data_IF_474805912117
#
_entry.id   IF_474805912117
#
_cell.length_a   1.000
_cell.length_b   1.000
_cell.length_c   1.000
_cell.angle_alpha   90.00
_cell.angle_beta   90.00
_cell.angle_gamma   90.00
#
_symmetry.space_group_name_H-M   'P 1'
#
loop_
_entity.id
_entity.type
_entity.pdbx_description
1 polymer ?
#
# COMPACT_ATOMS: atom_id res chain seq x y z
N UNK A 1 6.67 42.88 3.34
CA UNK A 1 5.92 42.51 3.69
C UNK A 1 5.87 40.78 3.72
N UNK A 2 5.87 39.94 4.41
CA UNK A 2 5.62 38.47 4.09
C UNK A 2 4.13 38.14 3.56
N UNK A 3 4.52 37.96 2.14
CA UNK A 3 3.62 37.11 1.48
C UNK A 3 2.80 36.16 2.69
N UNK A 4 1.48 35.91 3.29
CA UNK A 4 1.07 35.33 3.86
C UNK A 4 0.54 34.00 3.08
N UNK A 5 1.27 33.08 2.99
CA UNK A 5 1.08 31.59 2.09
C UNK A 5 -0.71 31.20 2.22
N UNK A 6 -1.49 31.71 1.98
CA UNK A 6 -2.57 30.95 2.12
C UNK A 6 -3.16 29.53 1.34
N UNK A 7 -2.64 28.59 2.14
CA UNK A 7 -2.89 27.56 2.15
C UNK A 7 -4.36 26.84 2.01
N UNK A 8 -5.24 26.12 2.05
CA UNK A 8 -6.36 25.52 1.87
C UNK A 8 -5.65 24.30 1.79
N UNK A 9 -6.70 23.49 3.12
CA UNK A 9 -7.03 22.04 2.95
C UNK A 9 -7.96 21.75 2.42
N UNK A 10 -8.05 20.98 0.91
CA UNK A 10 -9.40 19.99 0.18
C UNK A 10 -9.20 18.97 0.30
N UNK A 11 -10.49 18.61 1.61
CA UNK A 11 -10.89 17.37 1.95
C UNK A 11 -11.40 16.92 0.66
N UNK A 12 -10.88 15.17 0.26
CA UNK A 12 -11.87 14.58 -0.62
C UNK A 12 -13.64 14.58 -0.78
N UNK A 13 -13.72 14.66 0.52
CA UNK A 13 -15.74 14.83 0.68
C UNK A 13 -15.64 16.69 0.50
N UNK A 14 -14.98 17.50 0.21
CA UNK A 14 -15.19 18.52 0.23
C UNK A 14 -16.21 19.07 -1.39
N UNK A 15 -17.66 18.80 -0.93
CA UNK A 15 -18.49 19.15 -1.99
C UNK A 15 -18.19 20.61 -2.92
N UNK A 16 -18.06 21.41 -1.69
CA UNK A 16 -17.89 23.03 -1.94
C UNK A 16 -16.55 23.35 -3.16
N UNK A 17 -15.36 22.51 -2.99
CA UNK A 17 -14.27 22.67 -3.70
C UNK A 17 -14.96 21.89 -5.33
N UNK A 18 -15.97 21.36 -5.85
CA UNK A 18 -16.26 21.22 -6.73
C UNK A 18 -17.02 21.62 -7.44
N UNK A 19 -18.01 22.44 -6.39
CA UNK A 19 -19.00 23.03 -7.54
C UNK A 19 -18.75 24.32 -7.53
N UNK A 20 -17.69 24.86 -7.69
CA UNK A 20 -17.09 26.14 -7.37
C UNK A 20 -16.99 27.25 -8.82
N UNK A 21 -16.92 26.22 -9.59
CA UNK A 21 -17.54 26.74 -11.42
C UNK A 21 -17.97 25.67 -11.82
N UNK A 22 -19.38 26.00 -12.75
CA UNK A 22 -19.83 24.87 -13.50
C UNK A 22 -19.13 24.08 -14.76
N UNK A 23 -17.50 24.42 -14.83
CA UNK A 23 -16.82 23.60 -15.42
C UNK A 23 -16.87 22.19 -15.07
N UNK A 24 -17.76 21.01 -16.41
CA UNK A 24 -17.85 19.95 -16.63
C UNK A 24 -16.30 19.17 -16.60
N UNK A 25 -15.47 20.13 -16.84
CA UNK A 25 -14.00 19.04 -16.82
C UNK A 25 -13.84 18.86 -15.44
N UNK A 26 -13.63 20.15 -14.29
CA UNK A 26 -13.33 20.37 -13.14
C UNK A 26 -14.08 19.09 -12.45
N UNK A 27 -15.61 19.27 -12.81
CA UNK A 27 -16.57 18.27 -11.96
C UNK A 27 -16.44 16.77 -12.40
N UNK A 28 -15.99 16.03 -13.89
CA UNK A 28 -15.47 15.11 -14.10
C UNK A 28 -14.22 14.78 -13.37
N UNK A 29 -12.98 15.77 -13.40
CA UNK A 29 -12.10 15.16 -12.50
C UNK A 29 -12.33 15.09 -11.11
N UNK A 30 -13.04 15.81 -10.24
CA UNK A 30 -13.31 15.68 -8.68
C UNK A 30 -14.10 14.27 -9.18
N UNK A 31 -15.36 13.90 -9.96
CA UNK A 31 -15.92 12.87 -9.86
C UNK A 31 -15.26 11.47 -10.27
N UNK A 32 -14.19 11.24 -10.99
CA UNK A 32 -12.94 10.40 -11.17
C UNK A 32 -11.98 10.19 -10.16
N UNK A 33 -11.94 11.44 -9.47
CA UNK A 33 -10.89 11.22 -8.61
C UNK A 33 -11.97 10.62 -7.23
N UNK A 34 -13.18 10.97 -7.23
CA UNK A 34 -13.92 9.97 -5.72
C UNK A 34 -14.36 8.62 -6.05
N UNK A 35 -14.33 8.24 -7.33
CA UNK A 35 -14.63 7.52 -7.94
C UNK A 35 -13.24 6.57 -7.89
N UNK A 36 -12.33 6.99 -7.92
CA UNK A 36 -10.53 5.99 -7.54
C UNK A 36 -10.39 5.56 -6.33
N UNK A 37 -11.63 6.62 -5.22
CA UNK A 37 -11.03 6.39 -3.85
C UNK A 37 -11.97 5.31 -3.58
N UNK A 38 -12.67 4.46 -4.27
CA UNK A 38 -12.97 3.49 -4.38
C UNK A 38 -11.73 1.84 -3.51
N UNK A 39 -10.40 2.92 -3.52
CA UNK A 39 -9.42 2.65 -3.38
C UNK A 39 -9.91 2.31 -1.91
N UNK A 40 -10.50 3.08 -1.09
CA UNK A 40 -10.83 2.63 0.83
C UNK A 40 -11.38 0.65 0.38
N UNK A 41 -11.88 0.01 -0.36
CA UNK A 41 -11.95 -1.51 -0.12
C UNK A 41 -10.85 -2.01 -0.39
N UNK A 42 -9.81 -1.65 -1.38
CA UNK A 42 -8.34 -2.06 -1.30
C UNK A 42 -7.43 -1.90 -0.18
N UNK A 43 -7.94 -0.47 0.25
CA UNK A 43 -7.11 -0.20 1.70
C UNK A 43 -7.31 -1.15 3.20
N UNK A 44 -8.97 -1.59 2.71
CA UNK A 44 -9.33 -2.69 3.91
C UNK A 44 -8.53 -3.65 3.76
N UNK A 45 -8.66 -4.35 2.51
CA UNK A 45 -7.98 -5.30 1.65
C UNK A 45 -6.61 -5.55 2.09
N UNK A 46 -6.25 -4.62 2.02
CA UNK A 46 -4.50 -4.16 2.40
C UNK A 46 -4.41 -4.41 3.84
N UNK A 47 -4.77 -3.66 4.76
CA UNK A 47 -4.99 -3.92 6.37
C UNK A 47 -5.16 -5.82 6.53
N UNK A 48 -5.85 -6.14 5.88
CA UNK A 48 -6.57 -7.57 6.34
C UNK A 48 -5.56 -8.61 5.84
N UNK A 49 -4.92 -8.00 4.34
CA UNK A 49 -3.98 -8.99 4.12
C UNK A 49 -2.52 -8.17 4.59
N UNK A 50 -2.28 -7.58 5.36
CA UNK A 50 -1.27 -7.02 6.55
C UNK A 50 -1.07 -7.76 7.76
N UNK A 51 -2.40 -8.19 8.18
CA UNK A 51 -2.41 -9.42 9.59
C UNK A 51 -1.38 -10.76 9.38
N UNK A 52 -2.06 -11.59 8.21
CA UNK A 52 -1.37 -12.99 8.00
C UNK A 52 0.04 -12.39 7.80
N UNK A 53 0.71 -12.09 6.83
CA UNK A 53 2.29 -11.35 6.71
C UNK A 53 3.02 -11.14 8.20
N UNK A 54 1.98 -10.13 9.21
CA UNK A 54 2.70 -9.69 10.51
C UNK A 54 2.51 -11.01 11.14
N UNK A 55 1.81 -12.05 10.98
CA UNK A 55 1.73 -13.29 11.72
C UNK A 55 2.95 -14.30 11.40
N UNK A 56 2.98 -14.45 9.85
CA UNK A 56 3.38 -15.33 9.44
C UNK A 56 5.58 -14.08 9.98
N UNK A 57 5.53 -13.18 9.68
CA UNK A 57 6.71 -12.90 10.31
C UNK A 57 7.43 -13.26 11.29
N UNK A 58 5.82 -13.42 12.79
CA UNK A 58 6.55 -13.76 14.04
C UNK A 58 6.39 -15.18 13.90
N UNK A 59 5.70 -15.99 13.31
CA UNK A 59 6.13 -17.17 13.50
C UNK A 59 7.25 -17.84 12.51
N UNK A 60 8.01 -17.26 11.52
CA UNK A 60 9.69 -17.18 11.40
C UNK A 60 10.53 -16.79 12.02
N UNK A 61 10.40 -16.24 13.15
CA UNK A 61 11.26 -16.04 14.39
C UNK A 61 11.17 -16.87 15.48
N UNK A 62 10.26 -18.13 14.91
CA UNK A 62 10.22 -19.71 16.09
C UNK A 62 10.89 -20.29 15.28
N UNK A 63 11.33 -21.29 16.22
CA UNK A 63 12.11 -22.50 15.06
C UNK A 63 11.44 -23.65 14.89
N UNK A 64 9.83 -23.59 15.34
CA UNK A 64 8.86 -24.31 14.69
C UNK A 64 7.95 -23.52 13.72
N UNK A 65 8.01 -22.54 13.56
CA UNK A 65 7.30 -21.56 12.51
C UNK A 65 7.90 -21.77 11.49
N UNK A 66 9.72 -21.51 10.95
CA UNK A 66 10.21 -21.31 10.20
C UNK A 66 10.80 -22.36 9.04
N UNK A 67 9.18 -22.79 8.71
CA UNK A 67 9.28 -23.78 7.28
C UNK A 67 9.42 -23.81 5.84
N UNK A 68 9.49 -24.07 5.04
CA UNK A 68 9.70 -24.10 3.83
C UNK A 68 8.15 -23.02 3.29
N UNK A 69 7.08 -23.70 3.36
CA UNK A 69 5.48 -23.42 2.80
C UNK A 69 5.44 -21.96 3.80
N UNK A 70 5.89 -21.85 4.85
CA UNK A 70 5.48 -20.15 5.54
C UNK A 70 6.35 -19.17 4.61
N UNK A 71 7.55 -19.38 4.25
CA UNK A 71 8.78 -18.55 3.44
C UNK A 71 8.45 -18.14 2.24
N UNK A 72 7.23 -19.39 1.42
CA UNK A 72 7.21 -19.27 0.15
C UNK A 72 6.02 -18.49 0.46
N UNK A 73 4.54 -18.40 1.38
CA UNK A 73 3.51 -17.87 1.76
C UNK A 73 3.80 -16.26 2.21
N UNK A 74 4.99 -16.29 2.53
CA UNK A 74 5.02 -14.50 2.77
C UNK A 74 5.30 -13.91 1.99
N UNK A 75 6.59 -14.48 0.86
CA UNK A 75 7.11 -13.60 -0.19
C UNK A 75 5.85 -13.61 -1.15
N UNK A 76 4.53 -14.24 -1.28
CA UNK A 76 3.48 -14.14 -2.37
C UNK A 76 3.13 -13.82 -1.76
N UNK A 77 2.28 -13.71 -0.62
CA UNK A 77 1.72 -12.69 -0.01
C UNK A 77 2.22 -11.10 0.07
N UNK A 78 3.32 -10.85 0.54
CA UNK A 78 4.29 -9.45 0.38
C UNK A 78 4.01 -9.05 -1.00
N UNK A 79 4.65 -10.19 -2.03
CA UNK A 79 4.32 -9.42 -3.45
C UNK A 79 2.81 -8.91 -3.72
N UNK A 80 1.79 -10.01 -3.94
CA UNK A 80 0.73 -9.51 -4.19
C UNK A 80 0.35 -8.43 -3.60
N UNK A 81 0.70 -7.79 -1.95
CA UNK A 81 0.25 -6.51 -1.32
C UNK A 81 1.08 -5.43 -1.90
N UNK A 82 2.32 -5.52 -2.47
CA UNK A 82 3.25 -4.99 -2.57
C UNK A 82 2.48 -3.88 -4.19
N UNK A 83 1.65 -5.54 -5.17
CA UNK A 83 1.33 -4.77 -5.99
C UNK A 83 0.06 -4.19 -6.47
N UNK A 84 -0.81 -4.38 -5.19
CA UNK A 84 -2.22 -3.52 -4.88
C UNK A 84 -1.84 -2.60 -4.59
N UNK A 85 -0.69 -2.49 -3.76
CA UNK A 85 -0.46 -0.94 -2.86
C UNK A 85 0.06 -0.26 -3.93
N UNK A 86 0.78 -0.52 -4.80
CA UNK A 86 1.52 0.24 -5.77
C UNK A 86 0.58 0.22 -7.25
N UNK A 87 -0.48 -0.17 -7.27
CA UNK A 87 -1.49 -0.24 -8.54
C UNK A 87 -2.90 0.96 -7.59
N UNK A 88 -2.55 1.17 -6.30
CA UNK A 88 -3.43 2.26 -5.67
C UNK A 88 -2.95 3.31 -5.26
N UNK A 89 -1.65 3.40 -5.24
CA UNK A 89 -0.83 4.85 -5.45
C UNK A 89 -0.82 5.37 -7.09
N UNK A 90 -0.64 4.83 -7.95
CA UNK A 90 -0.82 4.75 -9.37
C UNK A 90 -2.01 5.16 -9.53
N UNK A 91 -2.91 5.12 -9.44
CA UNK A 91 -4.65 4.86 -9.79
C UNK A 91 -5.15 6.57 -8.93
N UNK A 92 -4.23 6.33 -7.49
CA UNK A 92 -4.68 7.90 -7.33
C UNK A 92 -4.13 9.05 -7.72
N UNK A 93 -2.72 8.56 -8.23
CA UNK A 93 -1.71 9.60 -9.02
C UNK A 93 -2.19 9.95 -10.74
N UNK A 94 -2.33 9.64 -11.42
CA UNK A 94 -3.50 9.66 -12.26
C UNK A 94 -4.82 9.86 -12.32
N UNK A 95 -5.59 9.46 -11.29
CA UNK A 95 -7.21 10.82 -11.64
C UNK A 95 -6.69 11.78 -10.60
N UNK A 96 -6.38 11.78 -9.58
CA UNK A 96 -6.38 12.86 -8.85
C UNK A 96 -5.48 14.10 -8.55
N UNK A 97 -4.05 13.72 -8.99
CA UNK A 97 -2.91 14.88 -9.00
C UNK A 97 -2.36 15.19 -10.42
N UNK A 98 -1.98 13.97 -11.32
CA UNK A 98 -1.92 14.77 -12.62
C UNK A 98 -2.73 15.75 -13.74
N UNK A 99 -3.99 15.78 -13.44
CA UNK A 99 -4.57 16.39 -13.60
C UNK A 99 -5.37 17.72 -13.18
N UNK A 100 -4.64 17.98 -11.82
CA UNK A 100 -4.74 19.30 -11.23
C UNK A 100 -4.70 20.38 -11.77
N UNK A 101 -5.63 21.55 -12.12
CA UNK A 101 -5.55 22.78 -12.76
C UNK A 101 -3.86 23.26 -12.05
N UNK A 102 -2.80 23.80 -12.38
CA UNK A 102 -1.56 24.29 -12.36
C UNK A 102 -1.75 25.96 -11.99
N UNK A 103 -2.86 26.45 -12.86
CA UNK A 103 -3.07 28.10 -12.67
C UNK A 103 -4.94 28.11 -12.69
N UNK A 104 -5.47 29.16 -11.85
CA UNK A 104 -6.82 29.49 -11.95
C UNK A 104 -6.49 30.64 -12.45
N UNK A 105 -7.96 31.15 -13.68
CA UNK A 105 -8.00 31.95 -14.31
C UNK A 105 -6.93 32.55 -15.21
N UNK A 106 -5.36 32.23 -15.66
CA UNK A 106 -3.88 32.66 -15.71
C UNK A 106 -3.52 33.61 -14.58
N UNK A 107 -3.99 33.55 -13.63
CA UNK A 107 -3.88 34.80 -12.85
C UNK A 107 -2.78 33.74 -11.64
N UNK A 108 -3.37 33.09 -11.05
CA UNK A 108 -2.89 32.48 -9.33
C UNK A 108 -1.68 31.03 -10.05
N UNK A 109 -0.85 30.86 -9.89
CA UNK A 109 -0.26 29.74 -9.74
C UNK A 109 -0.51 29.13 -8.45
N UNK A 110 -1.07 27.81 -8.57
CA UNK A 110 -1.60 26.51 -7.29
C UNK A 110 -0.32 25.54 -7.51
N UNK A 111 0.12 25.55 -6.62
CA UNK A 111 0.84 24.46 -6.34
C UNK A 111 0.29 22.79 -5.18
N UNK A 112 0.14 22.35 -5.60
CA UNK A 112 -0.66 21.19 -5.12
C UNK A 112 0.19 20.21 -4.40
N UNK A 113 0.11 19.70 -3.27
CA UNK A 113 0.56 18.88 -2.55
C UNK A 113 -0.50 17.41 -2.43
N UNK A 114 0.30 16.28 -2.38
CA UNK A 114 -0.30 15.34 -1.42
C UNK A 114 -0.84 15.32 -0.27
N UNK A 115 -1.77 14.82 -0.02
CA UNK A 115 -1.87 14.43 1.63
C UNK A 115 -1.68 13.34 2.48
N UNK A 116 -1.21 13.22 3.87
CA UNK A 116 -1.15 12.45 4.74
C UNK A 116 -1.31 11.26 4.20
N UNK A 117 -2.63 10.62 4.01
CA UNK A 117 -2.69 9.38 3.88
C UNK A 117 -1.41 8.87 2.50
N UNK A 118 -1.69 9.44 1.32
CA UNK A 118 -0.82 9.09 0.32
C UNK A 118 0.81 8.81 0.51
N UNK A 119 1.27 9.32 1.55
CA UNK A 119 2.62 9.71 1.98
C UNK A 119 2.94 8.61 3.13
N UNK A 120 1.71 8.22 3.77
CA UNK A 120 1.96 6.60 4.57
C UNK A 120 1.51 5.67 3.94
N UNK A 121 0.48 6.06 2.64
CA UNK A 121 0.70 4.45 2.02
C UNK A 121 1.52 3.91 1.18
N UNK A 122 2.73 5.03 0.80
CA UNK A 122 3.39 5.17 -0.15
C UNK A 122 4.75 5.01 1.11
N UNK A 123 4.71 4.90 2.17
CA UNK A 123 6.04 4.58 3.42
C UNK A 123 5.85 3.28 3.38
N UNK A 124 4.61 2.87 3.50
CA UNK A 124 3.94 1.65 3.82
C UNK A 124 4.41 0.59 2.65
N UNK A 125 4.32 0.97 1.87
CA UNK A 125 4.78 0.67 0.21
C UNK A 125 6.45 0.34 -0.10
N UNK A 126 7.18 1.48 0.62
CA UNK A 126 8.73 1.05 0.91
C UNK A 126 8.56 0.30 2.08
N UNK A 127 8.05 -0.14 3.21
CA UNK A 127 8.51 -0.64 3.99
C UNK A 127 8.33 -2.47 3.32
N UNK A 128 6.85 -2.87 2.33
CA UNK A 128 7.04 -4.03 1.86
C UNK A 128 7.93 -4.07 1.17
N UNK A 129 8.49 -3.01 0.48
CA UNK A 129 9.72 -3.86 -0.71
C UNK A 129 10.84 -4.06 0.34
N UNK A 130 11.05 -4.28 1.33
CA UNK A 130 12.79 -3.89 2.24
C UNK A 130 12.04 -5.36 2.60
N UNK A 131 11.11 -5.55 3.16
CA UNK A 131 10.23 -6.75 4.01
C UNK A 131 10.57 -7.82 2.91
N UNK A 132 9.92 -7.92 1.77
CA UNK A 132 9.90 -8.66 0.29
C UNK A 132 11.43 -9.40 0.22
N UNK A 133 12.68 -8.14 0.33
CA UNK A 133 13.55 -8.36 0.25
C UNK A 133 14.17 -9.31 1.28
N UNK A 134 13.75 -8.92 2.71
CA UNK A 134 13.92 -10.23 3.91
C UNK A 134 13.56 -11.51 3.51
N UNK A 135 12.11 -11.68 3.34
CA UNK A 135 11.95 -12.95 2.58
C UNK A 135 12.86 -13.51 1.91
N UNK A 136 13.50 -13.19 0.76
CA UNK A 136 13.98 -13.66 -0.19
C UNK A 136 15.19 -13.98 0.09
N UNK A 137 16.04 -13.34 0.79
CA UNK A 137 17.12 -13.26 1.38
C UNK A 137 17.89 -14.70 2.32
N UNK A 138 16.56 -14.70 3.79
CA UNK A 138 16.75 -14.99 4.56
C UNK A 138 16.04 -16.60 4.37
N UNK A 139 17.12 -17.80 4.41
CA UNK A 139 16.69 -19.21 3.88
C UNK A 139 15.76 -19.23 5.40
N UNK A 140 15.58 -20.79 4.97
CA UNK A 140 14.61 -21.48 6.45
C UNK A 140 16.03 -21.98 6.79
N UNK A 141 15.78 -22.85 7.91
CA UNK A 141 16.53 -23.94 8.74
C UNK A 141 16.90 -25.02 7.32
N UNK A 142 17.98 -25.19 7.45
CA UNK A 142 18.29 -26.37 6.70
C UNK A 142 18.19 -27.42 6.82
N UNK A 143 18.10 -28.00 8.73
CA UNK A 143 17.38 -28.97 8.61
C UNK A 143 15.62 -29.39 8.39
N UNK A 144 14.94 -28.19 7.33
CA UNK A 144 13.85 -28.33 6.49
C UNK A 144 14.12 -28.43 5.14
N UNK A 145 14.86 -28.47 4.63
CA UNK A 145 14.98 -28.48 3.09
C UNK A 145 14.83 -30.44 2.57
N UNK A 146 15.68 -31.17 3.77
CA UNK A 146 15.28 -32.58 3.20
C UNK A 146 14.41 -33.56 3.16
N UNK A 147 13.95 -34.37 2.38
CA UNK A 147 12.86 -35.09 2.33
C UNK A 147 12.96 -35.56 3.61
N UNK A 148 12.47 -35.96 4.52
CA UNK A 148 12.26 -37.31 5.46
C UNK A 148 11.94 -38.42 4.98
N UNK A 149 12.87 -39.82 4.76
CA UNK A 149 12.63 -40.82 4.44
C UNK A 149 11.77 -41.55 5.47
N UNK A 150 11.76 -41.42 6.82
CA UNK A 150 10.42 -41.80 7.46
C UNK A 150 9.66 -40.88 8.20
N UNK A 151 8.18 -42.03 7.85
CA UNK A 151 7.16 -41.30 8.06
C UNK A 151 7.01 -40.90 9.41
N UNK A 152 7.41 -39.80 9.85
CA UNK A 152 7.33 -38.91 11.13
C UNK A 152 5.92 -38.25 11.17
N UNK A 153 5.34 -38.54 12.11
CA UNK A 153 4.42 -37.49 12.62
C UNK A 153 4.19 -36.29 12.95
N UNK A 154 3.70 -35.38 12.54
CA UNK A 154 3.43 -34.05 12.51
C UNK A 154 4.26 -33.68 13.96
N UNK A 155 3.56 -34.04 14.81
CA UNK A 155 4.31 -33.80 15.95
C UNK A 155 6.17 -33.94 16.45
N UNK A 156 6.10 -35.25 15.62
CA UNK A 156 7.83 -35.34 15.73
C UNK A 156 8.54 -34.40 15.04
N UNK A 157 7.84 -34.20 13.96
CA UNK A 157 8.16 -33.16 13.05
C UNK A 157 9.05 -31.93 13.30
N UNK A 158 7.77 -31.42 14.20
CA UNK A 158 7.99 -30.07 14.85
C UNK A 158 8.83 -30.21 15.99
N UNK A 159 9.12 -30.68 16.37
CA UNK A 159 10.40 -31.00 17.45
C UNK A 159 11.93 -31.06 17.31
N UNK A 160 12.07 -31.43 15.95
CA UNK A 160 13.69 -31.49 15.18
C UNK A 160 14.28 -29.89 15.07
#
# INVERSE_FOLDING_TARGET
GSAEDLSREIRWDDVSACTRGDDPEILQLCDDCRNNLLSTSTLVLAILTQLPTMATDLQRTTLFGDVNCQKSMGVVTNLCSLVSSMMSLLAFRAACYQRLPTDIDGQVAVQWSVGLGFKCLLGATLIKIVDLFCHLAVPTPSARWEKLDQELSLAEYLKL
#
